data_IF_648044205111
#
_entry.id   IF_648044205111
#
_cell.length_a   1.000
_cell.length_b   1.000
_cell.length_c   1.000
_cell.angle_alpha   90.00
_cell.angle_beta   90.00
_cell.angle_gamma   90.00
#
_symmetry.space_group_name_H-M   'P 1'
#
loop_
_entity.id
_entity.type
_entity.pdbx_description
1 polymer ?
#
# COMPACT_ATOMS: atom_id res chain seq x y z
N UNK A 1 25.02 -1.50 6.92
CA UNK A 1 25.26 -0.65 5.54
C UNK A 1 26.74 -1.35 5.61
N UNK A 2 27.55 -0.68 6.65
CA UNK A 2 29.05 -0.63 6.52
C UNK A 2 29.81 -2.14 6.66
N UNK A 3 28.90 -2.71 6.59
CA UNK A 3 29.80 -4.25 6.14
C UNK A 3 29.52 -4.66 5.11
N UNK A 4 28.72 -4.14 3.91
CA UNK A 4 28.46 -4.19 2.49
C UNK A 4 29.30 -4.37 2.01
N UNK A 5 30.60 -3.46 1.95
CA UNK A 5 31.62 -3.18 1.13
C UNK A 5 31.43 -2.01 0.12
N UNK A 6 32.06 -1.74 -1.14
CA UNK A 6 31.61 -1.07 -2.14
C UNK A 6 31.27 -1.42 -2.76
N UNK A 7 30.22 -0.90 -3.48
CA UNK A 7 29.20 -1.15 -4.57
C UNK A 7 28.78 -0.13 -5.77
N UNK A 8 28.46 -0.92 -7.13
CA UNK A 8 27.70 0.41 -7.88
C UNK A 8 26.70 0.53 -8.19
N UNK A 9 26.11 -0.64 -7.15
CA UNK A 9 24.42 -1.19 -7.70
C UNK A 9 24.23 -1.80 -6.48
N UNK A 10 23.02 -1.39 -5.81
CA UNK A 10 22.15 -1.33 -4.35
C UNK A 10 20.79 -1.73 -4.58
N UNK A 11 20.27 -2.62 -4.15
CA UNK A 11 19.10 -2.66 -3.87
C UNK A 11 18.04 -2.83 -2.40
N UNK A 12 17.28 -2.47 -1.62
CA UNK A 12 16.73 -2.41 -0.50
C UNK A 12 15.50 -2.49 -0.64
N UNK A 13 14.63 -2.85 0.55
CA UNK A 13 12.99 -2.98 0.46
C UNK A 13 12.95 -2.83 2.37
N UNK A 14 11.95 -2.16 2.22
CA UNK A 14 11.16 -2.34 3.65
C UNK A 14 10.01 -3.05 3.49
N UNK A 15 9.92 -4.06 4.49
CA UNK A 15 8.94 -5.26 4.48
C UNK A 15 7.57 -5.04 4.82
N UNK A 16 6.07 -4.54 4.38
CA UNK A 16 4.85 -4.81 5.17
C UNK A 16 4.45 -6.23 4.73
N UNK A 17 3.90 -7.11 5.46
CA UNK A 17 3.63 -8.40 5.11
C UNK A 17 2.27 -8.59 4.38
N UNK A 18 2.14 -8.66 3.27
CA UNK A 18 1.30 -8.77 2.28
C UNK A 18 0.60 -10.16 1.93
N UNK A 19 1.91 -10.87 1.96
CA UNK A 19 1.84 -12.37 1.96
C UNK A 19 2.91 -13.53 2.11
N UNK A 20 2.46 -14.20 3.18
CA UNK A 20 3.48 -14.91 3.94
C UNK A 20 3.72 -14.41 5.25
N UNK A 21 4.60 -15.01 6.22
CA UNK A 21 4.35 -14.95 7.54
C UNK A 21 5.42 -13.76 7.64
N UNK A 22 5.94 -13.06 8.85
CA UNK A 22 6.83 -12.27 9.48
C UNK A 22 7.99 -12.97 9.52
N UNK A 23 8.44 -14.34 8.74
CA UNK A 23 9.55 -14.96 9.56
C UNK A 23 10.67 -13.86 8.53
N UNK A 24 12.07 -14.04 8.83
CA UNK A 24 13.17 -14.00 8.71
C UNK A 24 13.45 -14.39 6.98
N UNK A 25 13.51 -15.77 7.13
CA UNK A 25 12.98 -15.95 5.19
C UNK A 25 12.29 -15.02 4.24
N UNK A 26 11.69 -14.91 4.56
CA UNK A 26 10.34 -13.49 3.44
C UNK A 26 11.13 -12.08 4.11
N UNK A 27 12.28 -11.90 4.45
CA UNK A 27 13.13 -10.70 4.06
C UNK A 27 13.24 -10.46 2.52
N UNK A 28 13.37 -9.36 1.87
CA UNK A 28 13.49 -9.03 0.72
C UNK A 28 14.53 -7.68 0.72
N UNK A 29 15.37 -7.62 -0.58
CA UNK A 29 15.77 -7.96 -1.27
C UNK A 29 15.99 -9.50 -1.32
N UNK A 30 15.13 -10.54 -2.59
CA UNK A 30 15.37 -12.18 -2.29
C UNK A 30 16.52 -12.11 -3.28
N UNK A 31 17.52 -12.58 -2.45
CA UNK A 31 18.83 -13.06 -3.47
C UNK A 31 18.86 -14.58 -3.98
N UNK A 32 18.65 -14.62 -5.66
CA UNK A 32 18.92 -15.69 -6.40
C UNK A 32 20.46 -16.15 -7.02
N UNK A 33 20.66 -16.91 -6.77
CA UNK A 33 22.26 -17.90 -7.47
C UNK A 33 21.80 -18.59 -8.69
N UNK A 34 21.85 -18.35 -9.58
CA UNK A 34 21.22 -19.33 -10.78
C UNK A 34 22.76 -19.59 -11.79
N UNK A 35 22.62 -20.70 -12.74
CA UNK A 35 23.52 -20.86 -14.08
C UNK A 35 24.08 -19.75 -14.59
N UNK A 36 23.37 -18.70 -14.88
CA UNK A 36 23.91 -17.46 -15.22
C UNK A 36 24.54 -16.38 -14.63
N UNK A 37 24.36 -16.32 -13.49
CA UNK A 37 24.99 -15.40 -12.14
C UNK A 37 24.56 -15.37 -11.25
N UNK A 38 24.34 -13.80 -10.49
CA UNK A 38 23.27 -13.76 -9.06
C UNK A 38 22.10 -12.39 -9.70
N UNK A 39 21.16 -12.80 -8.86
CA UNK A 39 19.76 -11.63 -9.22
C UNK A 39 19.25 -11.55 -7.72
N UNK A 40 18.89 -10.43 -7.39
CA UNK A 40 18.57 -9.82 -6.37
C UNK A 40 17.42 -9.04 -6.61
N UNK A 41 16.18 -9.56 -6.20
CA UNK A 41 14.48 -9.04 -5.89
C UNK A 41 14.17 -8.61 -5.35
N UNK A 42 13.48 -7.27 -5.80
CA UNK A 42 12.68 -6.55 -4.17
C UNK A 42 11.33 -6.35 -5.37
N UNK A 43 10.09 -6.33 -4.25
CA UNK A 43 9.05 -6.85 -4.72
C UNK A 43 7.80 -5.63 -3.99
N UNK A 44 7.43 -5.02 -4.69
CA UNK A 44 5.87 -4.17 -3.92
C UNK A 44 4.74 -4.58 -4.54
N UNK A 45 3.58 -5.48 -4.17
CA UNK A 45 2.30 -5.90 -4.66
C UNK A 45 2.31 -7.48 -3.97
N UNK A 46 1.62 -8.13 -5.09
CA UNK A 46 0.76 -9.26 -4.65
C UNK A 46 0.18 -10.14 -6.24
N UNK A 47 0.54 -11.05 -6.29
CA UNK A 47 -0.04 -11.58 -7.70
C UNK A 47 -0.50 -12.98 -7.19
N UNK A 48 -1.78 -12.42 -7.88
CA UNK A 48 -3.16 -13.16 -8.09
C UNK A 48 -2.98 -14.84 -8.34
N UNK A 49 -2.27 -14.92 -9.37
CA UNK A 49 -1.95 -16.02 -9.75
C UNK A 49 -0.36 -17.22 -9.32
N UNK A 50 -0.43 -16.86 -8.10
CA UNK A 50 1.28 -16.77 -7.33
C UNK A 50 1.08 -18.98 -6.70
N UNK A 51 0.20 -19.16 -6.43
CA UNK A 51 -0.46 -20.31 -6.16
C UNK A 51 -0.45 -21.23 -7.33
N UNK A 52 -1.18 -21.13 -8.73
CA UNK A 52 -0.58 -22.23 -9.83
C UNK A 52 0.68 -22.08 -10.26
N UNK A 53 0.86 -20.80 -10.41
CA UNK A 53 2.41 -20.58 -10.66
C UNK A 53 3.81 -21.39 -9.85
N UNK A 54 3.60 -21.61 -8.56
CA UNK A 54 4.09 -22.24 -7.46
C UNK A 54 4.12 -23.43 -7.91
N UNK A 55 2.69 -24.27 -7.73
CA UNK A 55 2.59 -25.55 -8.29
C UNK A 55 3.17 -26.08 -9.16
N UNK A 56 3.30 -25.00 -10.52
CA UNK A 56 3.92 -25.11 -11.68
C UNK A 56 4.82 -25.69 -11.36
N UNK A 57 5.86 -24.71 -10.53
CA UNK A 57 7.24 -24.70 -10.45
C UNK A 57 7.72 -26.08 -9.22
N UNK A 58 6.83 -26.23 -8.77
CA UNK A 58 7.14 -27.46 -7.49
C UNK A 58 7.06 -29.05 -8.54
N UNK A 59 6.08 -29.02 -9.33
CA UNK A 59 6.04 -30.60 -9.69
C UNK A 59 7.15 -30.49 -10.83
N UNK A 60 7.69 -29.30 -11.09
CA UNK A 60 9.08 -29.42 -12.07
C UNK A 60 10.31 -29.59 -10.92
N UNK A 61 10.45 -29.66 -9.91
CA UNK A 61 11.39 -30.05 -9.00
C UNK A 61 11.88 -28.70 -7.80
N UNK A 62 11.53 -27.62 -8.26
CA UNK A 62 12.06 -25.99 -7.65
C UNK A 62 11.42 -26.27 -6.13
N UNK A 63 12.75 -25.90 -5.45
CA UNK A 63 12.53 -26.05 -4.23
C UNK A 63 12.76 -24.86 -3.56
N UNK A 64 11.36 -24.73 -2.55
CA UNK A 64 11.10 -22.80 -2.08
C UNK A 64 11.81 -22.67 -0.84
N UNK A 65 12.34 -21.73 -0.49
CA UNK A 65 12.56 -21.07 1.03
C UNK A 65 11.82 -19.84 1.66
N UNK A 66 10.98 -19.71 0.89
CA UNK A 66 9.94 -18.78 1.17
C UNK A 66 8.94 -19.30 1.15
N UNK A 67 7.91 -18.56 2.26
CA UNK A 67 6.45 -18.45 1.80
C UNK A 67 5.93 -17.22 0.76
N UNK A 68 6.64 -16.33 0.02
CA UNK A 68 6.13 -15.57 -0.23
C UNK A 68 5.85 -15.64 -2.30
N UNK A 69 5.25 -14.78 -2.83
CA UNK A 69 5.23 -14.70 -3.86
C UNK A 69 6.46 -13.84 -5.01
N UNK A 70 6.85 -13.70 -3.79
CA UNK A 70 8.21 -12.69 -4.89
C UNK A 70 9.38 -13.62 -4.89
N UNK A 71 9.15 -14.90 -4.48
CA UNK A 71 10.05 -15.95 -4.46
C UNK A 71 9.56 -16.99 -6.32
N UNK A 72 8.31 -16.87 -6.18
CA UNK A 72 7.55 -17.19 -7.45
C UNK A 72 8.11 -16.28 -8.64
N UNK A 73 7.76 -15.14 -8.78
CA UNK A 73 8.58 -14.12 -9.77
C UNK A 73 10.32 -14.35 -9.76
N UNK A 74 10.56 -14.27 -9.12
CA UNK A 74 12.38 -14.89 -9.01
C UNK A 74 12.23 -16.29 -9.65
N UNK A 75 11.69 -17.38 -9.32
CA UNK A 75 12.01 -18.41 -10.17
C UNK A 75 11.56 -18.52 -11.69
N UNK A 76 10.66 -17.62 -11.73
CA UNK A 76 10.06 -17.88 -13.31
C UNK A 76 11.20 -17.40 -13.96
N UNK A 77 11.41 -15.50 -13.33
CA UNK A 77 12.66 -14.93 -14.41
C UNK A 77 13.86 -16.06 -14.78
N UNK A 78 14.05 -16.65 -13.79
CA UNK A 78 14.90 -17.67 -13.85
C UNK A 78 15.36 -18.78 -15.06
N UNK A 79 13.62 -19.29 -14.70
CA UNK A 79 13.50 -20.06 -15.99
C UNK A 79 13.57 -19.50 -17.19
N UNK A 80 12.32 -18.18 -17.82
CA UNK A 80 12.77 -17.89 -18.89
C UNK A 80 14.29 -17.63 -19.31
N UNK A 81 15.05 -16.97 -18.05
CA UNK A 81 16.55 -16.38 -18.34
C UNK A 81 17.81 -18.06 -19.49
N UNK A 82 17.06 -18.78 -18.58
CA UNK A 82 18.09 -20.46 -19.53
C UNK A 82 17.84 -20.07 -21.18
N UNK A 83 16.67 -19.47 -21.32
CA UNK A 83 16.14 -19.36 -23.24
C UNK A 83 16.51 -18.10 -23.56
N UNK A 84 16.41 -17.19 -22.50
CA UNK A 84 16.51 -15.45 -23.05
C UNK A 84 18.02 -15.66 -23.67
N UNK A 85 18.09 -14.01 -24.25
CA UNK A 85 19.60 -13.84 -24.69
C UNK A 85 20.11 -12.80 -23.93
N UNK A 86 19.19 -11.82 -22.92
CA UNK A 86 19.23 -11.38 -21.66
C UNK A 86 18.41 -11.36 -20.42
N UNK A 87 18.60 -10.62 -19.51
CA UNK A 87 18.23 -10.40 -18.10
C UNK A 87 16.39 -10.07 -18.54
N UNK A 88 17.06 -8.88 -19.17
CA UNK A 88 15.64 -7.96 -19.51
C UNK A 88 14.60 -8.86 -20.72
N UNK A 89 15.05 -9.36 -21.50
CA UNK A 89 14.24 -10.41 -22.73
C UNK A 89 13.73 -11.43 -21.57
N UNK A 90 14.65 -12.32 -20.44
CA UNK A 90 13.71 -13.16 -19.56
C UNK A 90 12.77 -12.42 -18.58
N UNK A 91 13.10 -11.31 -17.72
CA UNK A 91 11.79 -10.00 -17.11
C UNK A 91 10.61 -10.05 -18.43
N UNK A 92 10.62 -9.78 -19.46
CA UNK A 92 9.64 -9.77 -20.45
C UNK A 92 8.58 -10.57 -20.69
N UNK A 93 9.65 -12.04 -20.81
CA UNK A 93 9.13 -13.03 -20.85
C UNK A 93 7.94 -13.72 -19.67
N UNK A 94 9.17 -13.54 -18.63
CA UNK A 94 8.12 -13.50 -17.29
C UNK A 94 7.03 -12.67 -17.04
N UNK A 95 6.71 -11.53 -17.30
CA UNK A 95 5.42 -10.51 -17.48
C UNK A 95 4.23 -10.78 -17.91
N UNK A 96 4.61 -11.79 -19.41
CA UNK A 96 3.00 -12.31 -19.97
C UNK A 96 3.19 -13.73 -18.74
N UNK A 97 3.58 -14.08 -18.08
CA UNK A 97 3.00 -15.14 -17.33
C UNK A 97 2.76 -14.62 -15.64
N UNK A 98 3.05 -14.13 -15.38
CA UNK A 98 2.83 -13.64 -13.41
C UNK A 98 1.59 -12.61 -14.05
N UNK A 99 0.39 -12.31 -13.04
CA UNK A 99 -0.76 -11.84 -13.12
C UNK A 99 -0.53 -11.29 -11.36
N UNK A 100 -1.34 -9.89 -11.53
CA UNK A 100 -1.37 -9.09 -10.08
C UNK A 100 -0.80 -7.84 -10.18
N UNK A 101 -0.61 -7.59 -9.01
CA UNK A 101 0.36 -6.27 -8.78
C UNK A 101 1.68 -6.43 -8.52
N UNK A 102 2.65 -5.94 -9.35
CA UNK A 102 4.12 -5.86 -9.23
C UNK A 102 4.78 -4.35 -9.59
N UNK A 103 5.40 -3.95 -8.72
CA UNK A 103 6.35 -2.97 -8.88
C UNK A 103 7.71 -3.98 -8.29
N UNK A 104 8.33 -4.28 -9.37
CA UNK A 104 10.01 -4.83 -9.47
C UNK A 104 11.04 -3.99 -9.01
N UNK A 105 12.26 -4.29 -7.98
CA UNK A 105 13.43 -3.42 -8.42
C UNK A 105 14.36 -4.47 -8.24
N UNK A 106 15.45 -5.03 -9.64
CA UNK A 106 15.91 -6.09 -9.78
C UNK A 106 17.45 -5.72 -10.03
N UNK A 107 18.10 -6.20 -9.53
CA UNK A 107 19.37 -6.07 -9.52
C UNK A 107 20.38 -7.94 -10.34
N UNK A 108 21.17 -7.18 -11.07
CA UNK A 108 22.21 -7.99 -11.96
C UNK A 108 23.71 -7.88 -11.40
N UNK A 109 24.72 -8.47 -11.62
CA UNK A 109 26.05 -7.83 -11.56
C UNK A 109 26.39 -6.52 -12.05
N UNK A 110 25.49 -6.73 -13.33
CA UNK A 110 26.25 -5.52 -14.28
C UNK A 110 24.75 -4.57 -14.30
N UNK A 111 23.70 -4.49 -14.08
CA UNK A 111 22.24 -4.03 -14.35
C UNK A 111 21.45 -3.44 -13.21
N UNK A 112 20.91 -2.92 -13.57
CA UNK A 112 19.50 -2.54 -12.38
C UNK A 112 18.11 -2.34 -13.26
N UNK A 113 17.21 -2.98 -13.19
CA UNK A 113 15.74 -3.02 -13.82
C UNK A 113 14.62 -2.55 -12.62
N UNK A 114 13.67 -2.12 -13.37
CA UNK A 114 12.68 -1.61 -12.83
C UNK A 114 11.42 -2.10 -13.48
N UNK A 115 10.81 -2.72 -12.99
CA UNK A 115 9.39 -2.86 -13.82
C UNK A 115 7.92 -2.37 -12.95
N UNK A 116 7.01 -2.37 -13.62
CA UNK A 116 5.75 -2.29 -13.54
C UNK A 116 4.58 -2.57 -14.05
N UNK A 117 3.75 -3.66 -13.38
CA UNK A 117 2.76 -4.19 -13.64
C UNK A 117 1.96 -3.42 -14.92
N UNK A 118 1.32 -4.30 -15.80
CA UNK A 118 0.94 -3.92 -17.24
C UNK A 118 -0.50 -2.63 -16.48
N UNK A 119 -1.05 -2.81 -15.53
CA UNK A 119 -2.50 -2.34 -14.60
C UNK A 119 -1.78 -0.97 -14.19
N UNK A 120 -0.33 -0.98 -13.66
CA UNK A 120 -0.02 -0.24 -12.78
C UNK A 120 -0.37 0.11 -11.21
N UNK A 121 -0.40 -1.11 -10.68
CA UNK A 121 -1.37 -1.77 -9.63
C UNK A 121 -0.28 -0.32 -8.07
N UNK A 122 0.82 -0.51 -8.29
CA UNK A 122 1.55 0.02 -7.49
C UNK A 122 2.41 1.21 -8.19
N UNK A 123 2.65 2.07 -7.75
CA UNK A 123 3.77 3.48 -8.22
C UNK A 123 4.99 2.77 -8.12
N UNK A 124 6.11 3.66 -8.96
CA UNK A 124 7.07 3.40 -9.13
C UNK A 124 7.67 4.47 -10.18
N UNK A 125 9.09 5.30 -9.64
CA UNK A 125 9.62 5.94 -10.09
C UNK A 125 11.01 6.15 -10.52
N UNK A 126 11.60 6.74 -11.05
CA UNK A 126 13.13 7.06 -11.29
C UNK A 126 13.23 8.54 -11.53
N UNK A 127 14.73 8.66 -10.87
CA UNK A 127 15.46 9.95 -10.54
C UNK A 127 16.85 9.55 -10.44
N UNK A 128 17.59 10.97 -10.23
CA UNK A 128 18.90 10.77 -10.66
C UNK A 128 19.57 11.77 -9.72
N UNK A 129 20.58 10.60 -9.34
CA UNK A 129 21.58 11.71 -8.47
C UNK A 129 22.49 12.77 -8.99
N UNK A 130 22.90 13.51 -8.28
CA UNK A 130 24.24 14.56 -8.69
C UNK A 130 25.39 13.61 -9.75
N UNK A 131 25.98 12.78 -9.16
CA UNK A 131 26.45 12.40 -10.10
C UNK A 131 26.55 11.65 -11.29
N UNK A 132 25.06 11.42 -11.60
CA UNK A 132 24.28 10.24 -12.67
C UNK A 132 23.94 9.59 -11.93
N UNK A 133 24.01 9.16 -11.13
CA UNK A 133 23.88 7.46 -10.46
C UNK A 133 21.74 7.62 -11.08
N UNK A 134 21.38 6.37 -10.89
CA UNK A 134 19.95 6.24 -11.71
C UNK A 134 19.43 5.54 -10.18
N UNK A 135 18.56 6.08 -10.34
CA UNK A 135 17.46 5.80 -8.67
C UNK A 135 16.14 5.57 -9.39
N UNK A 136 15.42 4.19 -8.82
CA UNK A 136 14.04 3.79 -8.99
C UNK A 136 13.84 3.63 -7.55
N UNK A 137 12.72 3.85 -6.83
CA UNK A 137 12.19 4.12 -5.82
C UNK A 137 10.29 3.57 -6.03
N UNK A 138 10.04 3.10 -5.12
CA UNK A 138 8.19 3.22 -4.56
C UNK A 138 7.69 4.52 -4.96
N UNK A 139 8.47 5.70 -4.58
CA UNK A 139 7.86 6.71 -4.21
C UNK A 139 8.54 8.49 -4.28
N UNK A 140 7.96 9.05 -4.81
CA UNK A 140 9.12 10.08 -5.00
C UNK A 140 10.03 10.98 -3.93
N UNK A 141 9.28 10.95 -2.77
CA UNK A 141 9.67 10.99 -1.55
C UNK A 141 11.29 10.70 -0.84
N UNK A 142 10.84 9.99 -1.50
CA UNK A 142 12.40 8.74 -1.26
C UNK A 142 13.34 9.14 -2.00
N UNK A 143 13.25 9.82 -3.17
CA UNK A 143 14.17 10.77 -4.30
C UNK A 143 14.88 12.48 -3.68
N UNK A 144 13.82 12.30 -2.89
CA UNK A 144 14.22 13.86 -2.11
C UNK A 144 15.01 13.47 -0.81
N UNK A 145 14.83 12.54 -0.13
CA UNK A 145 15.49 12.14 0.98
C UNK A 145 16.73 11.96 0.85
N UNK A 146 17.11 11.43 -0.50
CA UNK A 146 18.91 11.47 -0.99
C UNK A 146 19.03 12.49 -1.77
N UNK A 147 18.04 13.60 -2.14
CA UNK A 147 18.91 14.48 -3.05
C UNK A 147 19.01 14.08 -4.37
N UNK A 148 18.24 12.88 -4.80
CA UNK A 148 18.16 12.62 -6.44
C UNK A 148 16.85 13.72 -6.89
N UNK A 149 17.55 13.87 -8.53
CA UNK A 149 16.21 14.73 -9.11
C UNK A 149 15.74 13.66 -9.55
N UNK A 150 14.17 13.77 -9.14
CA UNK A 150 12.44 13.61 -9.73
C UNK A 150 12.65 13.32 -11.34
N UNK A 151 12.70 12.33 -12.14
CA UNK A 151 12.87 12.29 -13.77
C UNK A 151 11.35 12.22 -13.85
N UNK A 152 10.41 10.89 -14.02
CA UNK A 152 9.04 10.53 -14.27
C UNK A 152 8.84 9.39 -13.52
N UNK A 153 7.75 9.26 -13.74
CA UNK A 153 7.22 7.63 -12.93
C UNK A 153 7.30 6.53 -14.28
N UNK A 154 7.61 5.46 -13.59
CA UNK A 154 7.77 4.09 -14.56
C UNK A 154 5.88 4.01 -15.20
N UNK A 155 5.66 3.78 -16.65
CA UNK A 155 4.74 3.83 -17.21
C UNK A 155 4.62 2.14 -16.84
N UNK A 156 3.05 1.94 -16.79
CA UNK A 156 2.30 0.71 -16.39
C UNK A 156 2.72 -0.23 -17.27
N UNK A 157 3.48 -1.30 -17.41
CA UNK A 157 3.85 -2.39 -18.67
C UNK A 157 5.20 -1.80 -18.74
N UNK A 158 5.82 -0.68 -17.96
CA UNK A 158 7.32 -0.65 -18.97
C UNK A 158 8.09 -1.32 -17.63
N UNK A 159 9.08 -1.88 -18.65
CA UNK A 159 10.56 -2.36 -18.42
C UNK A 159 11.71 -1.38 -18.30
N UNK A 160 12.65 -0.76 -17.23
CA UNK A 160 13.94 0.36 -17.41
C UNK A 160 15.00 -0.42 -17.04
N UNK A 161 15.93 -0.63 -18.00
CA UNK A 161 17.24 -0.85 -17.43
C UNK A 161 18.58 0.06 -17.56
N UNK A 162 19.27 0.31 -16.49
CA UNK A 162 20.24 1.11 -15.93
C UNK A 162 21.53 0.12 -15.98
N UNK A 163 22.11 0.51 -16.75
CA UNK A 163 23.45 -0.19 -17.20
C UNK A 163 24.68 0.98 -17.29
N UNK A 164 25.95 0.28 -17.35
CA UNK A 164 27.02 1.59 -17.93
C UNK A 164 27.25 2.08 -19.27
N UNK A 165 25.88 1.52 -20.08
CA UNK A 165 25.52 1.83 -21.01
C UNK A 165 24.32 3.21 -21.21
N UNK A 166 24.03 3.52 -20.03
CA UNK A 166 22.27 4.46 -20.15
C UNK A 166 21.49 3.60 -19.19
N UNK A 167 20.53 4.31 -19.78
CA UNK A 167 18.86 4.32 -19.16
C UNK A 167 18.53 3.58 -20.82
N UNK A 168 17.78 2.48 -21.00
CA UNK A 168 17.05 2.29 -22.04
C UNK A 168 15.53 1.75 -21.40
N UNK A 169 14.33 1.74 -22.26
CA UNK A 169 13.06 1.52 -21.73
C UNK A 169 12.85 0.76 -23.05
N UNK A 170 12.15 -0.31 -22.24
CA UNK A 170 11.23 -1.47 -23.38
C UNK A 170 9.45 -1.18 -22.76
N UNK A 171 8.96 -1.19 -23.96
CA UNK A 171 7.58 -0.91 -23.41
C UNK A 171 6.35 -1.23 -24.01
N UNK A 172 7.00 -3.01 -24.38
CA UNK A 172 6.33 -3.73 -25.18
C UNK A 172 4.78 -4.76 -24.41
N UNK A 173 4.73 -4.13 -22.68
CA UNK A 173 4.03 -4.52 -22.36
C UNK A 173 2.76 -3.35 -21.71
N UNK A 174 3.18 -1.67 -22.54
CA UNK A 174 2.77 -0.80 -22.24
C UNK A 174 1.17 -0.99 -23.21
N UNK A 175 0.41 -0.55 -22.19
CA UNK A 175 -1.24 -0.24 -22.81
C UNK A 175 -1.43 -1.78 -23.36
N UNK A 176 -1.08 -2.95 -22.56
CA UNK A 176 -1.55 -4.46 -22.71
C UNK A 176 -3.00 -4.78 -21.52
N UNK A 177 -3.07 -4.01 -20.63
CA UNK A 177 -4.29 -3.37 -19.78
C UNK A 177 -4.43 -2.74 -19.68
N UNK A 178 -5.70 -2.53 -19.22
CA UNK A 178 -6.54 -1.16 -18.51
C UNK A 178 -5.27 -0.59 -17.04
N UNK A 179 -5.27 0.83 -17.19
CA UNK A 179 -4.50 1.09 -15.94
C UNK A 179 -5.38 1.19 -15.10
N UNK A 180 -4.62 0.99 -13.49
CA UNK A 180 -5.68 0.73 -12.36
C UNK A 180 -4.92 0.76 -11.22
N UNK A 181 -4.24 1.92 -10.76
CA UNK A 181 -3.47 2.50 -10.21
C UNK A 181 -4.72 2.43 -8.54
N UNK A 182 -4.38 1.91 -7.88
CA UNK A 182 -4.60 0.98 -6.26
C UNK A 182 -4.85 2.91 -5.48
N UNK A 183 -6.43 3.01 -5.75
CA UNK A 183 -6.48 4.29 -4.64
C UNK A 183 -6.08 5.01 -3.48
N UNK A 184 -5.94 3.27 -2.86
CA UNK A 184 -5.65 3.46 -1.80
C UNK A 184 -4.06 4.28 -1.56
N UNK A 185 -3.24 4.21 -2.62
CA UNK A 185 -2.13 4.72 -2.43
C UNK A 185 -1.94 6.54 -1.77
N UNK A 186 -3.08 6.80 -2.38
CA UNK A 186 -4.07 8.19 -1.88
C UNK A 186 -4.55 8.90 -0.66
N UNK A 187 -5.03 7.48 -0.03
CA UNK A 187 -6.21 7.60 0.90
C UNK A 187 -4.82 7.51 1.97
N UNK A 188 -4.42 6.13 1.91
CA UNK A 188 -3.55 5.60 3.17
C UNK A 188 -1.67 5.28 3.07
N UNK A 189 -1.39 4.81 1.93
CA UNK A 189 -0.73 4.26 1.88
C UNK A 189 1.11 5.33 1.49
N UNK A 190 0.90 5.95 0.51
CA UNK A 190 1.85 7.08 -0.17
C UNK A 190 2.00 8.06 0.76
N UNK A 191 3.34 8.61 1.43
CA UNK A 191 3.20 9.68 2.23
C UNK A 191 2.71 11.35 1.67
N UNK A 192 2.16 11.90 2.40
CA UNK A 192 1.99 13.12 1.68
C UNK A 192 2.78 13.91 0.98
N UNK A 193 4.24 14.07 0.87
CA UNK A 193 4.95 14.32 0.31
C UNK A 193 5.33 14.09 -1.25
N UNK A 194 4.43 12.79 -1.38
CA UNK A 194 5.15 11.95 -2.52
C UNK A 194 3.68 12.67 -3.93
N UNK A 195 4.32 12.48 -4.92
CA UNK A 195 3.58 12.63 -6.23
C UNK A 195 4.02 11.26 -7.27
N UNK A 196 2.38 10.56 -7.31
CA UNK A 196 2.27 9.26 -8.40
C UNK A 196 1.60 9.61 -9.41
N UNK A 197 2.09 9.28 -10.22
CA UNK A 197 1.48 9.89 -11.71
C UNK A 197 0.99 11.32 -12.48
N UNK A 198 1.88 12.00 -11.90
CA UNK A 198 1.85 13.60 -12.01
C UNK A 198 0.54 14.34 -10.95
N UNK A 199 0.21 13.71 -10.03
CA UNK A 199 -0.17 13.82 -8.84
C UNK A 199 -0.22 14.49 -7.34
N UNK A 200 -0.13 15.49 -6.59
CA UNK A 200 0.22 15.23 -5.45
C UNK A 200 -0.93 14.28 -4.30
N UNK A 201 -0.06 13.61 -3.69
CA UNK A 201 -0.93 12.97 -2.12
C UNK A 201 -1.43 13.55 -1.14
N UNK A 202 -0.61 14.84 -1.05
CA UNK A 202 -1.38 15.65 0.07
C UNK A 202 -2.56 16.18 -0.66
N UNK A 203 -2.36 17.41 -1.92
CA UNK A 203 -3.96 17.79 -2.56
C UNK A 203 -4.92 16.35 -2.91
N UNK A 204 -4.84 15.20 -3.11
CA UNK A 204 -5.53 14.55 -3.08
C UNK A 204 -6.22 14.12 -1.85
N UNK A 205 -5.69 13.93 -1.06
CA UNK A 205 -5.89 13.77 0.41
C UNK A 205 -6.83 14.85 1.30
N UNK A 206 -6.58 16.59 0.86
CA UNK A 206 -7.63 17.66 1.05
C UNK A 206 -8.71 17.43 0.24
N UNK A 207 -8.80 17.16 -1.17
CA UNK A 207 -9.75 16.52 -1.82
C UNK A 207 -10.79 16.21 -1.21
N UNK A 208 -10.26 14.39 -0.78
CA UNK A 208 -10.98 13.67 0.30
C UNK A 208 -11.98 14.41 1.13
N UNK A 209 -10.98 15.40 1.61
CA UNK A 209 -11.80 15.83 2.93
C UNK A 209 -12.88 17.08 2.21
N UNK A 210 -12.71 17.51 1.29
CA UNK A 210 -13.69 18.85 0.75
C UNK A 210 -14.70 17.88 0.24
N UNK A 211 -15.18 16.53 -0.57
CA UNK A 211 -15.91 15.58 -1.14
C UNK A 211 -16.37 15.39 0.11
N UNK A 212 -16.04 14.66 1.33
CA UNK A 212 -16.80 14.60 2.39
C UNK A 212 -17.62 15.73 3.11
N UNK A 213 -16.83 16.98 3.62
CA UNK A 213 -17.77 18.27 3.43
C UNK A 213 -18.88 18.27 3.21
N UNK A 214 -19.04 18.07 1.29
CA UNK A 214 -20.21 18.21 0.65
C UNK A 214 -21.03 17.32 0.43
N UNK A 215 -20.54 15.81 1.00
CA UNK A 215 -21.71 14.62 1.17
C UNK A 215 -22.13 14.31 2.57
N UNK A 216 -21.82 14.99 3.15
CA UNK A 216 -21.92 14.57 4.74
C UNK A 216 -21.51 16.04 5.75
N UNK A 217 -22.40 17.26 5.31
CA UNK A 217 -22.37 18.18 6.06
C UNK A 217 -22.79 18.35 7.30
N UNK A 218 -22.43 19.06 8.81
CA UNK A 218 -22.52 18.48 9.53
C UNK A 218 -22.54 19.64 10.71
N UNK A 219 -23.29 20.31 11.61
CA UNK A 219 -22.70 21.82 12.56
C UNK A 219 -21.79 21.01 13.30
N UNK A 220 -20.59 21.71 13.72
CA UNK A 220 -19.75 20.98 14.66
C UNK A 220 -18.82 22.43 15.12
N UNK A 221 -17.81 22.15 15.82
CA UNK A 221 -17.11 23.44 16.72
C UNK A 221 -15.80 23.53 15.85
N UNK A 222 -14.90 22.43 15.84
CA UNK A 222 -14.01 21.82 15.18
C UNK A 222 -13.97 20.71 14.76
N UNK A 223 -12.61 20.62 13.32
CA UNK A 223 -12.40 19.89 12.55
C UNK A 223 -11.10 19.16 13.08
N UNK A 224 -11.14 17.67 12.89
CA UNK A 224 -9.81 17.52 14.16
C UNK A 224 -9.37 16.01 12.66
N UNK A 225 -8.49 15.97 12.59
CA UNK A 225 -7.72 15.09 11.78
C UNK A 225 -7.09 13.69 12.84
N UNK A 226 -7.01 12.00 12.88
CA UNK A 226 -6.57 10.79 13.40
C UNK A 226 -5.07 11.55 12.76
N UNK A 227 -3.85 11.38 13.39
CA UNK A 227 -2.28 11.51 12.68
C UNK A 227 -1.99 10.03 12.36
N UNK A 228 -1.46 9.99 10.99
CA UNK A 228 -1.07 10.69 10.59
C UNK A 228 -1.54 10.90 9.44
N UNK A 229 -2.66 10.27 9.00
CA UNK A 229 -3.36 9.96 7.29
C UNK A 229 -4.45 10.94 7.67
N UNK A 230 -5.52 10.87 8.55
CA UNK A 230 -6.35 12.13 8.73
C UNK A 230 -6.20 13.66 8.28
N UNK A 231 -5.07 13.98 8.26
CA UNK A 231 -4.59 15.45 9.10
C UNK A 231 -4.96 16.32 7.89
N UNK A 232 -4.38 15.95 6.11
CA UNK A 232 -4.60 16.12 5.37
C UNK A 232 -5.95 16.25 4.53
N UNK A 233 -6.61 15.48 5.21
CA UNK A 233 -8.39 15.11 5.26
C UNK A 233 -9.06 16.05 5.68
N UNK A 234 -8.74 16.31 7.07
CA UNK A 234 -9.27 17.06 8.18
C UNK A 234 -8.91 18.55 7.52
N UNK A 235 -8.44 19.10 6.62
CA UNK A 235 -7.85 19.97 6.15
C UNK A 235 -8.77 20.43 5.15
N UNK A 236 -8.70 19.44 4.34
CA UNK A 236 -9.68 19.73 3.17
C UNK A 236 -11.11 20.10 3.58
N UNK A 237 -11.85 18.89 4.52
CA UNK A 237 -13.15 19.26 4.82
C UNK A 237 -13.23 20.95 5.77
N UNK A 238 -11.94 21.09 6.80
CA UNK A 238 -12.48 22.39 7.40
C UNK A 238 -12.73 23.67 6.08
N UNK A 239 -11.72 23.59 5.63
CA UNK A 239 -11.69 24.70 4.35
C UNK A 239 -12.90 24.52 3.43
N UNK A 240 -13.38 22.87 3.23
CA UNK A 240 -14.61 23.43 2.44
C UNK A 240 -15.63 23.62 3.09
N UNK A 241 -16.33 23.06 4.83
CA UNK A 241 -17.21 23.22 5.54
C UNK A 241 -17.26 24.69 5.95
N UNK A 242 -16.20 25.24 6.27
CA UNK A 242 -15.92 26.78 6.91
C UNK A 242 -15.84 26.39 8.64
N UNK A 243 -15.95 25.22 8.94
CA UNK A 243 -15.11 24.50 10.13
C UNK A 243 -13.85 24.81 10.54
N UNK A 244 -13.50 25.65 11.74
CA UNK A 244 -12.48 25.60 12.28
C UNK A 244 -11.36 24.54 12.50
N UNK A 245 -10.21 24.69 11.91
CA UNK A 245 -9.28 23.47 12.10
C UNK A 245 -8.44 22.93 13.41
N UNK A 246 -8.54 22.18 13.94
CA UNK A 246 -7.70 21.88 15.45
C UNK A 246 -6.77 20.79 15.64
N UNK A 247 -5.54 20.51 16.07
CA UNK A 247 -4.93 19.77 16.51
C UNK A 247 -5.54 19.07 17.30
N UNK A 248 -6.33 18.20 16.93
CA UNK A 248 -6.98 17.38 18.24
C UNK A 248 -6.29 16.55 19.22
N UNK A 249 -5.19 15.63 18.21
CA UNK A 249 -4.26 14.76 18.76
C UNK A 249 -2.52 14.95 18.50
N UNK A 250 -1.80 14.68 19.68
CA UNK A 250 -0.66 14.38 19.34
C UNK A 250 -0.07 13.59 19.59
N UNK A 251 0.87 12.62 18.52
CA UNK A 251 1.23 11.53 18.69
C UNK A 251 2.13 11.18 19.67
N UNK A 252 2.90 10.45 19.76
CA UNK A 252 3.69 10.37 20.93
C UNK A 252 5.06 9.53 20.07
N UNK A 253 5.81 10.56 19.52
CA UNK A 253 6.93 10.28 18.41
C UNK A 253 7.99 9.14 19.06
N UNK A 254 8.13 8.95 20.62
CA UNK A 254 9.00 8.34 21.27
C UNK A 254 9.03 6.98 20.97
N UNK A 255 7.55 6.62 21.03
CA UNK A 255 7.11 5.31 20.51
C UNK A 255 7.43 5.13 18.89
N UNK A 256 8.05 3.98 18.31
CA UNK A 256 8.24 3.13 17.27
C UNK A 256 6.97 2.90 16.57
N UNK A 257 6.86 2.78 15.19
CA UNK A 257 5.46 0.97 14.97
C UNK A 257 5.82 -0.28 15.81
N UNK A 258 5.39 -0.33 17.62
CA UNK A 258 5.12 -1.77 17.73
C UNK A 258 3.76 -2.31 16.89
N UNK A 259 4.40 -2.83 16.35
CA UNK A 259 2.80 -4.24 15.92
C UNK A 259 4.27 -5.65 16.62
N UNK A 260 4.71 -5.63 17.24
CA UNK A 260 5.47 -6.47 18.38
C UNK A 260 5.24 -6.88 19.42
N UNK A 261 4.07 -6.12 20.40
CA UNK A 261 4.25 -7.04 21.43
C UNK A 261 3.44 -8.05 21.48
N UNK A 262 4.00 -8.97 22.42
CA UNK A 262 3.23 -10.25 21.85
C UNK A 262 2.24 -10.61 23.20
N UNK A 263 1.24 -9.59 23.85
CA UNK A 263 0.09 -9.88 24.32
C UNK A 263 -0.79 -8.77 24.23
N UNK A 264 -2.25 -9.15 24.01
CA UNK A 264 -3.21 -8.53 23.73
C UNK A 264 -3.40 -7.11 24.79
N UNK A 265 -3.15 -7.28 26.19
CA UNK A 265 -3.14 -6.31 27.55
C UNK A 265 -1.77 -5.25 27.30
N UNK A 266 -0.70 -5.39 26.55
CA UNK A 266 0.51 -4.64 26.02
C UNK A 266 -0.09 -3.73 24.67
N UNK A 267 -0.74 -4.61 23.81
CA UNK A 267 -1.38 -3.98 22.61
C UNK A 267 -2.51 -2.90 22.65
N UNK A 268 -3.08 -2.72 24.15
CA UNK A 268 -4.14 -2.05 24.44
C UNK A 268 -4.17 -0.92 25.09
N UNK A 269 -2.43 -0.87 26.19
CA UNK A 269 -2.48 -0.10 26.44
C UNK A 269 -0.88 0.81 25.53
N UNK A 270 -0.59 0.31 24.67
CA UNK A 270 0.50 1.28 23.50
C UNK A 270 -0.47 2.30 22.59
N UNK A 271 -1.50 1.41 22.45
CA UNK A 271 -2.39 2.66 22.14
C UNK A 271 -2.65 3.84 22.60
N UNK A 272 -3.03 3.60 24.37
CA UNK A 272 -3.46 5.25 24.80
C UNK A 272 -1.87 5.50 25.10
N UNK A 273 -0.78 5.03 24.49
CA UNK A 273 0.72 5.76 25.04
C UNK A 273 0.74 6.38 23.64
N UNK A 274 0.39 5.95 22.37
CA UNK A 274 1.14 6.52 21.53
C UNK A 274 -0.21 7.60 20.41
N UNK A 275 -1.28 7.67 21.26
CA UNK A 275 -1.98 8.77 20.54
C UNK A 275 -2.95 9.64 21.68
N UNK A 276 -2.55 10.53 22.20
CA UNK A 276 -3.32 11.36 23.47
C UNK A 276 -4.21 12.86 22.10
N UNK A 277 -5.27 12.92 23.20
CA UNK A 277 -6.39 13.92 22.75
C UNK A 277 -5.77 15.21 23.61
N UNK A 278 -5.79 16.32 22.79
CA UNK A 278 -5.37 18.18 23.48
C UNK A 278 -6.93 18.20 23.60
N UNK A 279 -7.27 18.08 25.37
CA UNK A 279 -8.49 18.12 25.98
C UNK A 279 -8.89 19.94 25.53
N UNK A 280 -8.07 21.04 25.96
CA UNK A 280 -8.52 22.19 25.49
C UNK A 280 -8.72 22.49 24.12
N UNK A 281 -8.57 21.54 23.14
CA UNK A 281 -9.01 21.44 22.03
C UNK A 281 -10.32 20.96 21.85
N UNK A 282 -11.01 19.66 22.33
CA UNK A 282 -11.86 18.95 22.05
C UNK A 282 -12.95 19.37 23.00
N UNK A 283 -12.69 19.74 24.61
CA UNK A 283 -13.29 19.54 25.62
C UNK A 283 -14.83 20.42 25.55
N UNK A 284 -15.88 20.02 25.43
CA UNK A 284 -16.97 20.75 26.11
C UNK A 284 -17.72 21.12 24.05
N UNK A 285 -16.33 20.23 23.24
CA UNK A 285 -17.08 20.93 21.84
C UNK A 285 -17.30 19.70 20.71
N UNK A 286 -17.83 19.80 19.81
CA UNK A 286 -19.06 19.03 18.86
C UNK A 286 -17.95 18.87 17.69
N UNK A 287 -17.50 17.95 17.54
CA UNK A 287 -15.83 17.73 16.89
C UNK A 287 -16.28 16.79 15.45
N UNK A 288 -15.75 17.22 14.59
CA UNK A 288 -15.74 16.42 12.97
C UNK A 288 -14.42 15.44 13.43
N UNK A 289 -14.17 14.12 13.37
CA UNK A 289 -13.06 13.49 13.84
C UNK A 289 -13.03 13.07 12.37
N UNK A 290 -11.80 13.29 11.26
CA UNK A 290 -11.44 12.54 10.15
C UNK A 290 -10.26 11.94 10.52
N UNK A 291 -10.59 10.45 9.56
CA UNK A 291 -9.80 9.25 9.82
C UNK A 291 -9.23 8.86 7.99
N UNK A 292 -8.72 8.18 7.83
CA UNK A 292 -8.65 7.54 6.49
C UNK A 292 -9.75 6.05 6.22
N UNK A 293 -9.85 5.20 6.98
CA UNK A 293 -10.38 4.11 6.95
C UNK A 293 -11.08 3.62 8.20
N UNK A 294 -11.73 2.59 7.71
CA UNK A 294 -12.52 1.45 8.80
C UNK A 294 -12.06 0.63 8.44
N UNK A 295 -11.54 -0.89 9.06
CA UNK A 295 -11.37 -2.06 8.47
C UNK A 295 -12.61 -3.22 9.32
N UNK A 296 -11.80 -3.15 10.26
CA UNK A 296 -12.66 -4.06 11.72
C UNK A 296 -13.06 -2.93 13.00
N UNK A 297 -13.23 -1.64 12.90
CA UNK A 297 -13.58 -0.71 13.75
C UNK A 297 -13.07 -0.58 15.82
N UNK A 298 -11.68 -2.11 15.69
CA UNK A 298 -11.09 -1.72 16.99
C UNK A 298 -10.38 -0.60 17.51
N UNK A 299 -10.15 0.06 16.17
CA UNK A 299 -8.81 0.74 16.28
C UNK A 299 -9.55 2.25 16.89
N UNK A 300 -10.33 2.59 15.23
CA UNK A 300 -11.50 3.44 15.65
C UNK A 300 -11.94 3.57 17.12
N UNK A 301 -12.97 2.93 17.53
CA UNK A 301 -13.75 2.94 18.85
C UNK A 301 -12.67 3.17 19.68
N UNK A 302 -11.11 3.10 20.19
CA UNK A 302 -10.27 3.91 21.26
C UNK A 302 -10.15 4.71 20.30
N UNK A 303 -10.03 4.76 19.91
CA UNK A 303 -9.81 6.60 19.23
C UNK A 303 -10.98 7.44 20.06
N UNK A 304 -11.95 7.07 19.96
CA UNK A 304 -13.00 7.63 20.12
C UNK A 304 -13.41 7.92 21.62
N UNK A 305 -13.09 6.72 21.99
CA UNK A 305 -13.50 6.55 23.78
C UNK A 305 -12.03 7.46 23.99
N UNK A 306 -10.95 7.96 23.79
CA UNK A 306 -9.75 9.05 24.28
C UNK A 306 -10.63 10.20 24.27
N UNK A 307 -11.41 10.34 22.78
CA UNK A 307 -12.04 12.03 22.85
C UNK A 307 -13.35 12.24 23.83
N UNK A 308 -13.98 11.18 23.81
CA UNK A 308 -15.26 10.68 25.10
C UNK A 308 -14.49 11.21 26.23
N UNK A 309 -13.31 10.81 27.02
CA UNK A 309 -12.46 10.97 27.94
C UNK A 309 -11.78 12.16 27.91
N UNK A 310 -11.69 12.92 27.02
CA UNK A 310 -10.96 13.78 27.36
C UNK A 310 -12.15 15.55 27.49
N UNK A 311 -13.29 14.64 27.40
CA UNK A 311 -14.54 15.84 27.15
C UNK A 311 -15.22 15.95 26.12
N UNK A 312 -15.34 15.77 24.78
CA UNK A 312 -15.66 15.86 23.67
C UNK A 312 -17.27 15.68 23.61
N UNK A 313 -18.05 16.53 23.27
CA UNK A 313 -19.57 16.94 23.53
C UNK A 313 -20.39 16.09 22.68
N UNK A 314 -19.53 15.93 21.09
CA UNK A 314 -20.10 14.95 20.19
C UNK A 314 -19.23 15.07 19.32
N UNK A 315 -19.42 13.66 18.78
CA UNK A 315 -18.19 13.18 17.53
C UNK A 315 -18.65 12.64 16.51
N UNK A 316 -18.80 13.79 15.47
CA UNK A 316 -19.28 13.15 13.77
C UNK A 316 -18.10 12.75 13.30
N UNK A 317 -18.11 11.52 12.61
CA UNK A 317 -16.45 10.27 12.53
C UNK A 317 -17.20 10.59 10.47
N UNK A 318 -16.29 10.91 9.76
CA UNK A 318 -15.97 11.08 8.48
C UNK A 318 -14.42 10.31 7.99
N UNK A 319 -15.18 9.41 7.22
CA UNK A 319 -13.85 8.29 6.97
C UNK A 319 -13.86 8.99 5.18
N UNK A 320 -12.20 8.97 4.79
CA UNK A 320 -11.64 9.38 3.76
C UNK A 320 -11.96 8.67 2.66
N UNK A 321 -11.92 7.12 2.96
CA UNK A 321 -12.26 6.46 2.12
C UNK A 321 -13.62 5.43 1.99
N UNK A 322 -14.25 4.53 1.15
CA UNK A 322 -15.67 4.37 1.04
C UNK A 322 -15.68 2.75 1.98
N UNK A 323 -16.44 2.22 2.29
CA UNK A 323 -16.32 0.96 3.04
C UNK A 323 -15.65 -0.11 2.35
N UNK A 324 -15.36 -0.54 3.13
CA UNK A 324 -14.12 -1.93 2.59
C UNK A 324 -15.20 -3.52 2.75
N UNK A 325 -15.43 -3.90 1.71
CA UNK A 325 -16.37 -4.71 1.65
C UNK A 325 -16.09 -5.97 0.72
N UNK A 326 -14.72 -5.75 0.31
CA UNK A 326 -13.91 -6.83 -0.46
C UNK A 326 -12.41 -7.12 -0.12
N UNK A 327 -12.20 -8.71 0.16
CA UNK A 327 -10.86 -8.31 -0.08
C UNK A 327 -9.98 -7.92 -0.97
N UNK A 328 -8.44 -7.76 -0.64
CA UNK A 328 -7.46 -6.96 -1.41
C UNK A 328 -6.48 -8.02 -2.02
N UNK A 329 -6.56 -8.47 -3.39
CA UNK A 329 -5.34 -9.71 -4.43
C UNK A 329 -4.27 -8.71 -4.62
N UNK A 330 -3.86 -7.40 -4.08
CA UNK A 330 -3.66 -6.21 -4.59
C UNK A 330 -2.36 -5.92 -3.97
N UNK A 331 -2.22 -6.69 -2.53
CA UNK A 331 -0.82 -5.85 -1.67
C UNK A 331 -1.82 -5.38 -0.75
N UNK A 332 -3.19 -5.22 -0.07
CA UNK A 332 -3.13 -4.95 0.71
C UNK A 332 -3.56 -5.64 1.47
N UNK A 333 -3.14 -5.68 3.41
CA UNK A 333 -3.41 -6.69 4.12
C UNK A 333 -4.78 -6.75 4.50
N UNK A 334 -5.93 -7.08 3.71
CA UNK A 334 -7.39 -7.07 3.93
C UNK A 334 -7.43 -8.46 3.28
N UNK A 335 -7.52 -9.58 3.55
CA UNK A 335 -7.68 -10.92 2.91
C UNK A 335 -9.26 -11.90 3.65
N UNK A 336 -9.79 -11.33 4.35
CA UNK A 336 -10.81 -11.73 4.79
C UNK A 336 -11.90 -11.25 5.15
N UNK A 337 -12.57 -11.21 4.29
CA UNK A 337 -14.09 -10.18 4.23
C UNK A 337 -14.73 -10.39 5.28
N UNK A 338 -14.82 -11.57 5.74
CA UNK A 338 -15.84 -11.62 7.28
C UNK A 338 -15.36 -11.01 8.07
N UNK A 339 -14.14 -10.29 8.62
CA UNK A 339 -14.23 -9.66 9.43
C UNK A 339 -13.66 -8.01 9.12
N UNK A 340 -14.49 -7.41 7.79
CA UNK A 340 -14.76 -6.49 7.68
C UNK A 340 -15.87 -5.70 8.58
N UNK A 341 -15.70 -4.90 9.10
CA UNK A 341 -17.02 -4.40 10.09
C UNK A 341 -18.26 -4.02 9.04
N UNK A 342 -17.73 -3.71 7.45
CA UNK A 342 -18.94 -3.40 7.02
C UNK A 342 -19.76 -4.29 5.90
N UNK A 343 -19.21 -5.38 6.08
CA UNK A 343 -19.94 -6.57 5.23
C UNK A 343 -21.08 -6.93 6.56
N UNK A 344 -21.35 -6.92 7.70
CA UNK A 344 -21.91 -7.30 8.82
C UNK A 344 -22.76 -6.27 9.44
N UNK A 345 -22.68 -4.86 9.01
CA UNK A 345 -23.06 -4.02 9.89
C UNK A 345 -23.54 -2.83 8.94
N UNK A 346 -24.58 -1.94 8.83
CA UNK A 346 -24.72 -0.93 8.42
C UNK A 346 -23.80 0.57 8.70
N UNK A 347 -24.11 1.47 8.27
CA UNK A 347 -23.76 2.51 8.36
C UNK A 347 -24.03 3.11 9.85
N UNK A 348 -25.34 3.31 10.20
CA UNK A 348 -25.93 3.03 11.55
C UNK A 348 -25.48 2.48 12.40
N UNK A 349 -25.52 1.33 12.45
CA UNK A 349 -24.73 0.07 13.85
C UNK A 349 -23.03 0.42 13.48
N UNK A 350 -22.57 0.24 12.52
CA UNK A 350 -20.91 0.92 12.82
C UNK A 350 -21.07 1.99 13.80
N UNK A 351 -21.50 3.38 13.41
CA UNK A 351 -21.52 4.52 14.43
C UNK A 351 -22.08 4.25 15.34
N UNK A 352 -22.89 3.22 16.10
CA UNK A 352 -23.27 3.40 17.58
C UNK A 352 -22.41 2.06 18.09
N UNK A 353 -21.68 1.28 17.10
CA UNK A 353 -20.73 0.04 17.69
C UNK A 353 -19.76 1.31 18.08
N UNK A 354 -18.78 1.86 17.29
CA UNK A 354 -17.59 2.57 17.35
C UNK A 354 -17.99 3.98 18.55
N UNK A 355 -19.22 4.55 19.02
CA UNK A 355 -20.00 4.87 19.95
C UNK A 355 -19.41 6.72 19.13
N UNK A 356 -20.00 6.71 18.13
CA UNK A 356 -19.90 8.39 17.48
C UNK A 356 -21.44 8.76 17.05
N UNK A 357 -21.51 10.23 17.17
CA UNK A 357 -23.08 10.63 17.36
C UNK A 357 -23.44 10.00 15.56
N UNK A 358 -22.48 10.66 14.46
CA UNK A 358 -22.70 10.26 13.16
C UNK A 358 -21.80 9.93 12.55
N UNK A 359 -21.50 8.54 11.12
CA UNK A 359 -20.39 8.28 10.54
C UNK A 359 -20.93 8.93 9.14
N UNK A 360 -20.03 9.21 8.46
CA UNK A 360 -20.06 9.47 7.07
C UNK A 360 -18.84 8.87 6.40
N UNK A 361 -19.18 8.24 5.11
CA UNK A 361 -18.08 7.31 4.08
C UNK A 361 -17.83 8.09 3.09
N UNK A 362 -16.65 8.65 2.34
CA UNK A 362 -16.37 9.15 1.31
C UNK A 362 -16.92 8.15 0.41
N UNK A 363 -17.90 8.55 -1.22
CA UNK A 363 -18.90 7.73 -2.16
C UNK A 363 -17.58 7.30 -2.85
N UNK A 364 -17.85 6.02 -3.29
CA UNK A 364 -17.17 5.67 -4.73
C UNK A 364 -17.20 6.32 -5.72
N UNK A 365 -17.96 6.91 -6.15
CA UNK A 365 -17.94 8.21 -7.25
C UNK A 365 -16.82 9.37 -7.19
N UNK A 366 -16.96 9.98 -5.46
CA UNK A 366 -16.22 10.64 -5.38
C UNK A 366 -14.05 10.43 -5.42
N UNK A 367 -14.41 9.07 -4.44
CA UNK A 367 -12.93 8.39 -4.55
C UNK A 367 -12.00 8.28 -5.69
N UNK A 368 -12.88 8.22 -7.13
CA UNK A 368 -11.99 8.03 -7.90
C UNK A 368 -11.78 9.33 -8.64
N UNK A 369 -12.29 10.30 -7.87
CA UNK A 369 -11.85 11.62 -8.54
C UNK A 369 -10.63 12.32 -7.88
N UNK A 370 -10.21 11.90 -6.75
CA UNK A 370 -9.22 12.39 -5.87
C UNK A 370 -8.12 12.87 -6.03
N UNK A 371 -7.64 12.17 -7.28
CA UNK A 371 -6.17 12.90 -8.37
C UNK A 371 -6.46 13.33 -9.77
N UNK A 372 -6.35 14.35 -10.38
CA UNK A 372 -6.08 15.24 -11.60
C UNK A 372 -5.88 14.44 -12.60
N UNK A 373 -4.88 14.84 -12.23
CA UNK A 373 -3.45 14.23 -13.59
C UNK A 373 -3.45 13.21 -13.59
N UNK A 374 -3.56 12.18 -12.92
CA UNK A 374 -3.49 10.44 -13.19
C UNK A 374 -4.23 10.22 -14.68
N UNK A 375 -3.19 10.10 -15.32
CA UNK A 375 -4.08 9.29 -16.85
C UNK A 375 -4.18 7.76 -16.65
N UNK A 376 -4.54 7.12 -15.84
CA UNK A 376 -5.16 6.16 -14.79
C UNK A 376 -6.08 6.10 -14.36
N UNK A 377 -7.09 5.24 -14.63
CA UNK A 377 -8.19 4.27 -13.87
C UNK A 377 -7.74 4.20 -12.27
N UNK A 378 -8.58 4.08 -11.32
CA UNK A 378 -8.46 2.91 -10.35
C UNK A 378 -8.79 1.56 -10.02
N UNK A 379 -8.09 1.09 -9.50
CA UNK A 379 -8.51 0.10 -8.87
C UNK A 379 -9.49 0.23 -7.62
N UNK A 380 -10.19 0.15 -7.54
CA UNK A 380 -11.49 0.47 -6.49
C UNK A 380 -11.86 -1.30 -5.79
N UNK A 381 -11.22 -2.11 -5.87
CA UNK A 381 -11.93 -3.74 -5.88
C UNK A 381 -12.45 -3.84 -4.10
N UNK A 382 -11.26 -3.23 -3.55
CA UNK A 382 -11.82 -3.76 -2.40
C UNK A 382 -13.19 -2.80 -1.49
N UNK A 383 -13.57 -1.85 -2.73
CA UNK A 383 -14.89 -0.98 -2.17
C UNK A 383 -15.84 -1.34 -2.77
N UNK A 384 -15.60 -2.40 -3.60
CA UNK A 384 -17.06 -3.28 -4.40
C UNK A 384 -16.91 -2.67 -5.60
N UNK A 385 -15.68 -2.25 -6.06
CA UNK A 385 -15.42 -1.91 -7.58
C UNK A 385 -14.89 -2.58 -8.54
N UNK A 386 -14.96 -4.17 -8.50
CA UNK A 386 -15.06 -5.11 -9.33
C UNK A 386 -13.10 -5.48 -9.11
N UNK A 387 -13.05 -6.17 -9.44
CA UNK A 387 -11.07 -6.68 -9.78
C UNK A 387 -10.70 -6.57 -11.24
N UNK A 388 -9.87 -5.79 -11.66
CA UNK A 388 -9.14 -5.65 -12.92
C UNK A 388 -9.03 -7.14 -13.28
N UNK A 389 -8.33 -8.16 -12.50
CA UNK A 389 -7.93 -9.30 -12.98
C UNK A 389 -8.60 -10.30 -12.39
N UNK A 390 -8.05 -11.80 -13.32
CA UNK A 390 -8.84 -12.81 -12.12
C UNK A 390 -8.23 -13.00 -10.77
N UNK A 391 -9.21 -13.66 -9.85
CA UNK A 391 -8.60 -13.81 -8.49
C UNK A 391 -9.08 -15.00 -7.79
N UNK A 392 -7.86 -15.33 -7.17
CA UNK A 392 -8.32 -16.68 -6.55
C UNK A 392 -9.24 -17.02 -6.12
N UNK A 393 -9.64 -18.30 -6.33
CA UNK A 393 -11.26 -18.99 -5.77
C UNK A 393 -10.64 -19.82 -4.40
N UNK A 394 -9.96 -19.96 -4.28
CA UNK A 394 -9.06 -20.99 -2.85
C UNK A 394 -8.09 -19.79 -2.32
N UNK A 395 -7.95 -19.63 -0.82
CA UNK A 395 -7.29 -19.37 0.04
C UNK A 395 -7.10 -18.21 0.62
N UNK A 396 -6.65 -17.87 1.81
CA UNK A 396 -6.06 -16.71 2.06
C UNK A 396 -4.21 -16.39 2.16
N UNK A 397 -3.96 -15.63 2.56
CA UNK A 397 -2.67 -14.85 2.61
C UNK A 397 -1.48 -16.18 3.04
N UNK A 398 -2.08 -16.79 4.05
CA UNK A 398 -1.06 -17.66 4.85
C UNK A 398 -0.97 -19.42 4.01
N UNK A 399 -1.89 -19.45 2.54
CA UNK A 399 -1.76 -20.97 1.97
C UNK A 399 -0.32 -21.29 1.48
N UNK A 400 0.73 -20.53 1.77
CA UNK A 400 1.88 -21.28 1.88
C UNK A 400 2.81 -21.81 2.85
N UNK A 401 1.78 -21.83 3.77
CA UNK A 401 2.47 -21.81 5.59
C UNK A 401 2.26 -23.01 5.75
N UNK A 402 0.90 -23.60 5.43
CA UNK A 402 1.04 -25.01 5.29
C UNK A 402 1.22 -25.94 4.57
N UNK A 403 1.73 -27.35 5.19
CA UNK A 403 2.42 -27.97 4.92
C UNK A 403 1.39 -28.88 3.42
N UNK A 404 1.33 -29.61 2.65
CA UNK A 404 0.83 -30.13 1.81
C UNK A 404 -0.08 -31.43 2.93
N UNK A 405 0.31 -32.20 3.28
CA UNK A 405 -0.52 -33.11 4.51
C UNK A 405 -1.26 -32.43 5.24
N UNK A 406 -1.61 -31.08 5.13
CA UNK A 406 -2.37 -30.67 5.97
C UNK A 406 -3.43 -30.14 5.19
N UNK A 407 -3.30 -29.59 3.87
CA UNK A 407 -3.90 -29.16 2.51
C UNK A 407 -5.06 -29.93 2.41
N UNK A 408 -5.02 -31.36 2.17
CA UNK A 408 -5.75 -32.67 2.55
C UNK A 408 -6.59 -32.80 3.31
N UNK A 409 -6.94 -31.89 4.74
CA UNK A 409 -7.36 -32.60 5.58
C UNK A 409 -8.95 -30.97 5.62
N UNK A 410 -8.89 -30.15 5.10
CA UNK A 410 -9.72 -28.82 5.01
C UNK A 410 -10.47 -29.11 4.12
#
# INVERSE_FOLDING_TARGET
>A
LRSLGTGTIAVGHVRYGTTGSDNKRNVQPILVNHYKGRMALAHNGNLTNSHALRQELESQGSIFQTTTDSEVIAYIIVQERLRAPSIEEAVSAAMDRIEGAYSLVISSPTKLIAVRDPHGFRPLCMGRLRDGGVVFASESCALDAIGARFERDILPGEIVVADKSGVKSDTRHCGKAPKRLCVFEFIYFARPDSVIDGSSVHVARQRAGAFLALEHPVQADIVIGVPDSGLDAALGYARQSGIPYGMGFIKNKYIGRTFISPTQAMRENEVNIKLNPIRSVVEGKRVVLIDDSIVRGTTCRRTIDLLRKAGAKEIHMRVSAPPFVAACYYGTDIDDPSKLIANNHSVEEIAKIIGVDSLGYLSLQDVVKLADNTQCGFCTASFGGGYPTAVPQDGGKDRFECKISERERT
#
